data_IF_885904818906
#
_entry.id   IF_885904818906
#
_cell.length_a   1.000
_cell.length_b   1.000
_cell.length_c   1.000
_cell.angle_alpha   90.00
_cell.angle_beta   90.00
_cell.angle_gamma   90.00
#
_symmetry.space_group_name_H-M   'P 1'
#
loop_
_entity.id
_entity.type
_entity.pdbx_description
1 polymer ?
#
# COMPACT_ATOMS: atom_id res chain seq x y z
N UNK A 1 -4.91 -13.54 11.09
CA UNK A 1 -4.85 -13.04 9.64
C UNK A 1 -5.27 -11.82 9.83
N UNK A 2 -4.47 -10.54 8.66
CA UNK A 2 -4.79 -9.31 9.09
C UNK A 2 -5.40 -8.78 7.61
N UNK A 3 -5.84 -7.96 7.20
CA UNK A 3 -6.98 -7.69 5.97
C UNK A 3 -5.73 -6.25 5.75
N UNK A 4 -4.59 -6.08 5.10
CA UNK A 4 -3.62 -5.14 4.18
C UNK A 4 -4.65 -3.69 4.00
N UNK A 5 -4.98 -4.20 2.95
CA UNK A 5 -5.80 -3.16 2.35
C UNK A 5 -7.07 -3.58 1.64
N UNK A 6 -8.36 -2.73 2.74
CA UNK A 6 -9.98 -2.72 1.98
C UNK A 6 -11.11 -1.87 2.42
N UNK A 7 -11.72 -1.75 1.52
CA UNK A 7 -12.79 -0.67 1.88
C UNK A 7 -14.16 -0.34 2.58
N UNK A 8 -13.74 -1.75 3.33
CA UNK A 8 -14.68 -2.33 4.68
C UNK A 8 -13.81 -2.10 6.38
N UNK A 9 -14.56 -2.37 7.00
CA UNK A 9 -14.50 -2.75 8.38
C UNK A 9 -14.60 -4.46 8.38
N UNK A 10 -13.45 -4.86 8.90
CA UNK A 10 -13.68 -6.48 8.96
C UNK A 10 -13.56 -6.49 10.30
N UNK A 11 -14.09 -7.90 10.87
CA UNK A 11 -13.63 -8.48 11.83
C UNK A 11 -12.87 -8.65 12.25
N UNK A 12 -11.52 -8.74 11.46
CA UNK A 12 -10.21 -9.44 11.78
C UNK A 12 -9.59 -8.44 11.88
N UNK A 13 -8.37 -7.87 12.19
CA UNK A 13 -7.47 -6.43 12.10
C UNK A 13 -6.95 -6.43 10.79
N UNK A 14 -7.35 -4.85 10.75
CA UNK A 14 -7.34 -4.68 8.73
C UNK A 14 -6.76 -3.13 8.71
N UNK A 15 -6.09 -2.96 8.03
CA UNK A 15 -6.29 -1.72 7.59
C UNK A 15 -6.95 -1.05 6.29
N UNK A 16 -7.85 0.05 7.19
CA UNK A 16 -9.13 0.20 6.42
C UNK A 16 -8.79 1.54 5.54
N UNK A 17 -8.82 1.65 4.41
CA UNK A 17 -8.68 2.83 3.31
C UNK A 17 -9.79 3.85 3.43
N UNK A 18 -9.13 4.90 4.22
CA UNK A 18 -10.60 5.88 4.13
C UNK A 18 -9.91 7.16 3.11
N UNK A 19 -11.43 7.74 2.96
CA UNK A 19 -11.48 8.64 1.88
C UNK A 19 -11.19 10.32 2.34
N UNK A 20 -10.26 11.10 1.77
CA UNK A 20 -9.92 11.95 2.71
C UNK A 20 -11.00 13.42 2.80
N UNK A 21 -11.92 13.34 2.12
CA UNK A 21 -13.31 14.13 2.06
C UNK A 21 -14.20 14.21 3.59
N UNK A 22 -13.36 12.72 3.87
CA UNK A 22 -14.39 12.86 5.74
C UNK A 22 -13.92 12.99 6.65
N UNK A 23 -14.44 13.51 7.77
CA UNK A 23 -14.05 13.72 9.38
C UNK A 23 -13.74 12.60 9.82
N UNK A 24 -12.34 11.59 10.11
CA UNK A 24 -12.25 10.56 9.96
C UNK A 24 -13.30 10.23 11.41
N UNK A 25 -14.27 8.87 11.68
CA UNK A 25 -14.73 8.62 12.60
C UNK A 25 -13.68 7.64 13.39
N UNK A 26 -14.16 7.28 14.85
CA UNK A 26 -13.52 6.79 15.24
C UNK A 26 -13.54 4.72 15.19
N UNK A 27 -12.85 4.82 14.52
CA UNK A 27 -13.13 2.84 14.74
C UNK A 27 -12.58 1.87 15.65
N UNK A 28 -13.09 0.43 16.11
CA UNK A 28 -12.56 -0.30 16.62
C UNK A 28 -10.98 -0.67 16.45
N UNK A 29 -10.11 -0.43 18.06
CA UNK A 29 -8.61 -0.85 17.88
C UNK A 29 -8.06 -1.77 17.44
N UNK A 30 -9.09 -2.62 16.27
CA UNK A 30 -8.38 -3.47 15.52
C UNK A 30 -8.56 -3.07 14.11
N UNK A 31 -8.94 -1.77 14.08
CA UNK A 31 -8.98 -1.24 12.53
C UNK A 31 -7.78 0.23 12.63
N UNK A 32 -7.04 -0.21 11.65
CA UNK A 32 -5.54 1.08 11.43
C UNK A 32 -6.08 1.83 10.25
N UNK A 33 -5.86 3.07 10.16
CA UNK A 33 -6.01 3.46 8.86
C UNK A 33 -5.09 3.92 8.12
N UNK A 34 -5.63 3.68 6.41
CA UNK A 34 -4.67 4.57 5.58
C UNK A 34 -5.49 5.55 4.80
N UNK A 35 -5.00 6.86 4.89
CA UNK A 35 -5.49 7.86 4.49
C UNK A 35 -4.62 8.90 2.86
N UNK A 36 -5.53 8.81 2.31
CA UNK A 36 -4.62 9.39 0.77
C UNK A 36 -5.39 9.87 -0.48
N UNK A 37 -5.04 10.50 -1.59
CA UNK A 37 -5.78 10.59 -2.17
C UNK A 37 -5.25 10.01 -3.52
N UNK A 38 -6.87 9.31 -4.01
CA UNK A 38 -6.45 8.09 -4.78
C UNK A 38 -6.13 9.00 -6.24
N UNK A 39 -5.71 8.36 -7.61
CA UNK A 39 -5.27 8.94 -8.23
C UNK A 39 -6.50 9.02 -9.50
N UNK A 40 -7.82 8.22 -9.33
CA UNK A 40 -9.12 9.23 -9.92
C UNK A 40 -9.54 9.89 -9.36
N UNK A 41 -9.67 10.71 -7.92
CA UNK A 41 -9.60 11.78 -7.31
C UNK A 41 -9.21 13.10 -7.76
N UNK A 42 -8.14 12.83 -8.22
CA UNK A 42 -7.06 13.88 -8.84
C UNK A 42 -7.91 14.80 -9.67
N UNK A 43 -8.08 16.12 -9.29
CA UNK A 43 -8.14 17.48 -10.04
C UNK A 43 -7.29 18.38 -9.52
N UNK A 44 -8.20 19.67 -10.14
CA UNK A 44 -6.66 20.91 -9.94
C UNK A 44 -7.17 21.36 -8.25
N UNK A 45 -8.03 20.84 -7.53
CA UNK A 45 -7.94 21.01 -6.28
C UNK A 45 -6.91 19.97 -5.40
N UNK A 46 -6.09 19.10 -6.29
CA UNK A 46 -5.87 18.01 -5.22
C UNK A 46 -4.73 18.54 -4.35
N UNK A 47 -4.26 19.77 -3.95
CA UNK A 47 -3.65 20.90 -3.25
C UNK A 47 -4.56 21.13 -1.49
N UNK A 48 -5.67 20.91 -1.50
CA UNK A 48 -6.51 20.64 -0.51
C UNK A 48 -6.72 19.56 0.17
N UNK A 49 -6.86 18.42 -1.03
CA UNK A 49 -6.77 17.54 -0.60
C UNK A 49 -5.95 17.05 0.46
N UNK A 50 -4.33 17.68 -0.06
CA UNK A 50 -3.19 17.13 0.65
C UNK A 50 -3.13 17.94 2.32
N UNK A 51 -3.50 18.92 2.03
CA UNK A 51 -3.57 19.56 3.91
C UNK A 51 -4.64 18.88 4.22
N UNK A 52 -5.38 18.53 4.01
CA UNK A 52 -6.79 17.65 4.96
C UNK A 52 -6.23 16.25 5.37
N UNK A 53 -5.40 15.87 4.23
CA UNK A 53 -4.49 14.13 4.72
C UNK A 53 -3.14 14.66 5.86
N UNK A 54 -2.85 15.33 5.24
CA UNK A 54 -1.54 16.35 6.73
C UNK A 54 -1.84 16.18 7.56
N UNK A 55 -3.51 17.04 7.96
CA UNK A 55 -4.05 17.20 9.27
C UNK A 55 -4.53 15.69 10.07
N UNK A 56 -4.95 14.50 8.91
CA UNK A 56 -5.47 13.49 9.61
C UNK A 56 -4.19 12.26 9.49
N UNK A 57 -3.18 12.61 9.50
CA UNK A 57 -2.15 12.11 9.25
C UNK A 57 -0.89 11.62 10.96
N UNK A 58 -1.18 12.58 11.25
CA UNK A 58 -0.69 13.00 12.53
C UNK A 58 -1.54 11.74 14.30
N UNK A 59 -2.89 11.16 13.17
CA UNK A 59 -3.72 10.43 14.08
C UNK A 59 -2.77 8.97 14.03
N UNK A 60 -3.01 8.33 15.38
CA UNK A 60 -2.69 7.27 15.58
C UNK A 60 -2.53 6.33 15.50
N UNK A 61 -3.80 6.23 14.96
CA UNK A 61 -4.88 4.82 14.65
C UNK A 61 -4.88 5.21 12.57
N UNK A 62 -3.92 6.29 12.48
CA UNK A 62 -3.98 6.57 10.96
C UNK A 62 -1.97 5.62 10.98
N UNK A 63 -1.88 4.09 9.89
CA UNK A 63 -0.75 4.09 9.98
C UNK A 63 0.30 3.94 8.53
N UNK A 64 -0.90 4.66 7.66
CA UNK A 64 -0.36 4.42 6.49
C UNK A 64 -0.47 5.75 5.68
N UNK A 65 0.10 6.61 4.25
CA UNK A 65 -0.41 7.43 3.60
C UNK A 65 -0.80 6.41 2.48
N UNK A 66 -1.79 6.30 1.93
CA UNK A 66 -2.65 5.89 1.05
C UNK A 66 -4.25 5.74 1.11
N UNK A 67 -4.89 5.29 0.19
CA UNK A 67 -4.11 4.85 -1.36
C UNK A 67 -4.30 5.75 -1.47
N UNK A 68 -2.72 5.77 -3.06
CA UNK A 68 -2.14 7.11 -3.78
C UNK A 68 -1.56 6.53 -4.53
N UNK A 69 -1.32 7.22 -5.74
CA UNK A 69 -0.08 6.71 -6.66
C UNK A 69 -0.40 7.25 -8.20
N UNK A 70 -0.70 6.20 -8.97
CA UNK A 70 -0.69 6.90 -10.38
C UNK A 70 -1.48 5.62 -10.83
N UNK A 71 -2.67 5.87 -12.06
CA UNK A 71 -3.47 5.34 -12.98
C UNK A 71 -3.21 5.18 -14.39
N UNK A 72 -2.68 5.45 -15.94
CA UNK A 72 -2.38 5.85 -16.90
C UNK A 72 -3.59 5.27 -17.30
N UNK A 73 -4.84 4.62 -16.82
CA UNK A 73 -6.23 4.24 -17.63
C UNK A 73 -7.05 5.37 -17.81
N UNK A 74 -6.44 7.17 -16.96
CA UNK A 74 -6.95 7.83 -16.81
C UNK A 74 -5.83 9.31 -17.16
N UNK A 75 -5.13 9.21 -18.06
CA UNK A 75 -4.29 9.60 -18.89
C UNK A 75 -4.30 11.00 -18.62
N UNK A 76 -5.71 11.61 -19.38
CA UNK A 76 -5.85 12.87 -19.15
C UNK A 76 -5.56 13.81 -18.24
N UNK A 77 -5.56 13.33 -16.75
CA UNK A 77 -5.06 13.69 -15.32
C UNK A 77 -3.87 12.98 -15.11
N UNK A 78 -2.79 12.48 -15.78
CA UNK A 78 -1.72 11.76 -15.78
C UNK A 78 -0.80 12.95 -14.92
N UNK A 79 -0.65 14.10 -15.10
CA UNK A 79 -0.08 15.51 -14.91
C UNK A 79 -0.42 15.56 -13.65
N UNK A 80 -1.51 16.02 -13.16
CA UNK A 80 -1.91 16.17 -11.95
C UNK A 80 -1.94 15.11 -10.84
N UNK A 81 -1.67 13.87 -11.24
CA UNK A 81 -1.80 12.35 -10.75
C UNK A 81 -0.06 12.64 -10.23
N UNK A 82 0.12 12.72 -10.91
CA UNK A 82 2.51 13.39 -10.67
C UNK A 82 2.53 14.32 -9.98
N UNK A 83 1.31 14.94 -10.20
CA UNK A 83 2.35 16.27 -8.59
C UNK A 83 1.40 16.02 -7.24
N UNK A 84 0.33 15.15 -7.25
CA UNK A 84 -0.53 14.95 -6.09
C UNK A 84 -0.01 13.97 -5.67
N UNK A 85 1.02 12.81 -6.43
CA UNK A 85 1.79 11.50 -6.33
C UNK A 85 3.42 12.07 -5.03
N UNK A 86 3.79 13.36 -5.64
CA UNK A 86 4.57 13.40 -5.39
C UNK A 86 4.58 14.31 -3.92
N UNK A 87 3.45 15.09 -3.57
CA UNK A 87 2.93 15.87 -2.42
C UNK A 87 2.72 14.73 -1.52
N UNK A 88 2.25 13.76 -1.89
CA UNK A 88 2.22 12.88 -0.83
C UNK A 88 3.49 11.87 -0.61
N UNK A 89 3.92 11.26 -1.96
CA UNK A 89 5.78 11.01 -1.20
C UNK A 89 6.26 11.85 0.03
N UNK A 90 6.05 13.18 -0.13
CA UNK A 90 6.72 14.15 0.63
C UNK A 90 6.21 13.85 2.04
N UNK A 91 4.85 13.78 1.95
CA UNK A 91 4.09 14.35 3.17
C UNK A 91 4.53 12.61 4.20
N UNK A 92 4.25 11.58 3.43
CA UNK A 92 4.88 10.16 3.86
C UNK A 92 5.96 10.14 4.62
N UNK A 93 7.15 11.03 3.97
CA UNK A 93 8.72 10.73 4.39
C UNK A 93 8.63 12.01 5.61
N UNK A 94 7.66 13.16 5.95
CA UNK A 94 7.12 13.91 6.96
C UNK A 94 6.53 13.15 8.44
N UNK A 95 6.01 12.37 7.82
CA UNK A 95 5.68 11.70 8.94
C UNK A 95 5.67 10.89 9.46
N UNK A 96 6.33 10.04 8.70
CA UNK A 96 7.41 8.56 8.97
C UNK A 96 6.36 7.48 8.89
N UNK A 97 5.21 7.43 7.88
CA UNK A 97 4.64 6.26 7.55
C UNK A 97 4.67 5.94 6.11
N UNK A 98 4.20 4.23 6.00
CA UNK A 98 4.31 3.72 4.98
C UNK A 98 3.52 4.10 3.92
N UNK A 99 3.61 3.94 2.43
CA UNK A 99 2.87 4.33 1.30
C UNK A 99 2.19 3.09 0.72
N UNK A 100 0.91 3.04 1.00
CA UNK A 100 0.06 2.51 -0.27
C UNK A 100 -0.37 2.80 -0.97
N UNK A 101 -0.01 1.67 -2.39
CA UNK A 101 0.32 2.67 -3.44
C UNK A 101 -0.58 1.81 -4.57
N UNK A 102 -1.38 2.64 -5.60
CA UNK A 102 -2.25 1.93 -6.52
C UNK A 102 -1.25 2.33 -7.66
N UNK A 103 -0.71 1.41 -8.69
CA UNK A 103 -0.07 1.67 -9.55
C UNK A 103 -0.74 0.73 -10.78
N UNK A 104 -1.49 1.18 -12.04
CA UNK A 104 -1.54 0.99 -12.90
C UNK A 104 -1.31 1.14 -14.12
N UNK A 105 -0.51 0.35 -15.29
CA UNK A 105 0.21 0.44 -16.60
C UNK A 105 1.40 2.05 -15.91
N UNK A 106 1.94 2.16 -14.73
CA UNK A 106 2.52 3.23 -14.39
C UNK A 106 3.41 2.94 -13.83
N UNK A 107 4.14 1.84 -14.25
CA UNK A 107 5.65 0.93 -13.55
C UNK A 107 6.90 1.98 -13.88
N UNK A 108 6.87 2.57 -14.71
CA UNK A 108 8.07 3.53 -14.87
C UNK A 108 8.24 4.84 -14.23
N UNK A 109 6.83 4.98 -13.97
CA UNK A 109 7.04 6.58 -13.79
C UNK A 109 7.29 6.35 -12.25
N UNK A 110 6.61 5.06 -11.72
CA UNK A 110 6.73 4.95 -10.45
C UNK A 110 8.47 4.19 -9.65
N UNK A 111 8.99 4.08 -10.77
CA UNK A 111 10.37 3.42 -10.54
C UNK A 111 10.95 4.74 -10.82
N UNK A 112 10.77 5.65 -11.64
CA UNK A 112 11.36 6.94 -11.58
C UNK A 112 11.16 7.70 -10.51
N UNK A 113 10.03 7.93 -9.77
CA UNK A 113 10.03 8.64 -8.45
C UNK A 113 10.47 8.12 -7.57
N UNK A 114 10.36 6.75 -7.25
CA UNK A 114 11.44 5.88 -6.66
C UNK A 114 12.47 5.75 -6.19
N UNK A 115 13.45 6.78 -7.25
CA UNK A 115 14.81 6.75 -7.75
C UNK A 115 15.28 7.83 -7.17
N UNK A 116 14.20 9.03 -7.40
CA UNK A 116 14.25 10.21 -6.90
C UNK A 116 14.70 10.56 -5.52
N UNK A 117 13.38 9.66 -5.13
CA UNK A 117 13.69 9.58 -3.33
C UNK A 117 14.50 8.98 -2.51
N UNK A 118 15.19 7.95 -3.08
CA UNK A 118 16.25 7.32 -2.61
C UNK A 118 17.54 8.03 -2.69
N UNK A 119 17.48 9.46 -3.89
CA UNK A 119 18.82 9.91 -4.37
C UNK A 119 18.69 10.89 -3.32
N UNK A 120 17.69 11.34 -2.63
CA UNK A 120 17.44 12.67 -1.73
C UNK A 120 17.19 12.22 0.01
N UNK A 121 17.37 10.62 0.15
CA UNK A 121 17.41 10.18 1.29
C UNK A 121 18.38 10.16 1.69
N UNK A 122 19.19 9.23 0.83
CA UNK A 122 20.55 9.09 1.02
C UNK A 122 21.40 9.86 1.01
N UNK A 123 21.34 11.70 0.70
CA UNK A 123 22.23 12.62 0.79
C UNK A 123 21.97 12.83 2.13
N UNK A 124 20.78 12.96 2.68
CA UNK A 124 20.81 12.89 4.02
C UNK A 124 20.37 11.73 5.40
N UNK A 125 21.42 10.92 4.69
CA UNK A 125 21.99 9.42 5.53
C UNK A 125 20.15 8.90 5.95
N UNK A 126 19.90 8.60 5.29
CA UNK A 126 18.42 8.07 5.80
C UNK A 126 17.91 7.12 4.94
N UNK A 127 17.41 6.27 5.27
CA UNK A 127 16.05 5.13 4.29
C UNK A 127 14.62 5.94 3.71
N UNK A 128 14.14 5.69 2.50
CA UNK A 128 12.86 6.11 2.38
C UNK A 128 11.97 5.17 2.63
N UNK A 129 10.72 5.83 3.44
CA UNK A 129 9.70 5.32 4.20
C UNK A 129 9.54 4.22 2.99
N UNK A 130 8.45 2.91 3.49
CA UNK A 130 8.69 1.55 2.49
C UNK A 130 7.60 1.99 1.38
N UNK A 131 7.31 1.42 0.56
CA UNK A 131 6.46 1.98 -0.74
C UNK A 131 5.40 -0.09 -1.02
N UNK A 132 4.63 -0.01 -0.36
CA UNK A 132 3.67 -1.07 -0.83
C UNK A 132 2.68 -0.63 -2.08
N UNK A 133 2.99 -1.33 -3.06
CA UNK A 133 1.91 -1.54 -4.89
C UNK A 133 1.06 -2.33 -4.06
N UNK A 134 -0.22 -2.23 -3.95
CA UNK A 134 -1.68 -2.94 -3.42
C UNK A 134 -2.06 -3.61 -4.71
N UNK A 135 -2.85 -4.55 -4.78
CA UNK A 135 -3.26 -5.39 -5.53
C UNK A 135 -2.56 -6.08 -6.84
N UNK A 136 -1.27 -6.23 -6.92
CA UNK A 136 -0.62 -6.59 -7.10
C UNK A 136 -0.84 -7.65 -8.57
N UNK A 137 -0.95 -7.57 -9.43
CA UNK A 137 -0.70 -8.72 -10.76
C UNK A 137 0.29 -9.22 -11.40
N UNK A 138 1.25 -8.27 -11.45
CA UNK A 138 2.65 -8.26 -12.57
C UNK A 138 2.88 -9.58 -12.29
N UNK A 139 3.72 -9.71 -13.83
CA UNK A 139 4.75 -11.45 -13.63
C UNK A 139 5.45 -10.79 -12.96
N UNK A 140 6.55 -12.25 -12.36
CA UNK A 140 7.90 -12.41 -11.56
C UNK A 140 8.93 -11.04 -11.62
N UNK A 141 9.27 -11.42 -13.06
CA UNK A 141 10.04 -10.07 -13.44
C UNK A 141 9.95 -8.56 -12.95
N UNK A 142 8.56 -7.91 -12.85
CA UNK A 142 8.02 -7.03 -12.38
C UNK A 142 8.14 -6.89 -10.85
N UNK A 143 7.23 -8.13 -10.46
CA UNK A 143 7.95 -7.80 -8.72
C UNK A 143 9.49 -8.21 -8.30
N UNK A 144 10.31 -8.64 -8.97
CA UNK A 144 12.27 -8.55 -8.98
C UNK A 144 12.46 -7.30 -9.02
N UNK A 145 11.39 -6.31 -10.16
CA UNK A 145 12.15 -5.20 -10.48
C UNK A 145 11.61 -4.25 -9.16
N UNK A 146 10.26 -4.59 -8.92
CA UNK A 146 10.02 -3.49 -7.78
C UNK A 146 10.65 -3.86 -6.30
N UNK A 147 10.79 -5.10 -5.94
CA UNK A 147 11.62 -5.69 -5.04
C UNK A 147 12.86 -5.34 -4.54
N UNK A 148 13.42 -5.22 -6.07
CA UNK A 148 14.86 -4.94 -6.07
C UNK A 148 14.99 -2.96 -5.50
N UNK A 149 14.31 -2.07 -5.56
CA UNK A 149 14.12 -1.33 -5.07
C UNK A 149 13.73 -0.84 -3.69
N UNK A 150 13.39 -1.67 -2.82
CA UNK A 150 13.06 -2.04 -1.69
C UNK A 150 11.49 -1.41 -1.71
N UNK A 151 10.72 -1.88 -2.77
CA UNK A 151 9.25 -1.86 -2.71
C UNK A 151 8.66 -3.30 -2.01
N UNK A 152 7.22 -3.52 -1.46
CA UNK A 152 6.84 -4.50 -0.66
C UNK A 152 5.25 -4.70 -1.68
N UNK A 153 4.68 -6.32 -2.43
CA UNK A 153 3.60 -6.14 -2.22
C UNK A 153 3.03 -6.65 -1.86
N UNK A 154 1.71 -6.47 -2.11
CA UNK A 154 0.06 -7.27 -1.28
C UNK A 154 -0.57 -7.63 -2.47
N UNK A 155 -1.47 -8.64 -2.35
CA UNK A 155 -1.93 -9.56 -3.20
C UNK A 155 -3.20 -9.70 -3.17
N UNK A 156 -4.23 -9.37 -3.70
CA UNK A 156 -5.93 -9.97 -3.45
C UNK A 156 -6.39 -11.00 -4.23
N UNK A 157 -7.28 -10.88 -4.15
CA UNK A 157 -8.01 -12.68 -4.71
C UNK A 157 -7.53 -13.20 -6.42
N UNK A 158 -7.55 -12.09 -7.16
CA UNK A 158 -6.54 -12.08 -8.42
C UNK A 158 -5.06 -11.81 -8.46
N UNK A 159 -4.38 -12.68 -8.62
CA UNK A 159 -2.65 -12.68 -8.16
C UNK A 159 -2.00 -13.64 -9.24
N UNK A 160 -0.97 -13.35 -9.31
CA UNK A 160 -0.34 -14.02 -10.61
C UNK A 160 0.26 -15.52 -9.77
N UNK A 161 0.42 -16.61 -10.06
CA UNK A 161 0.28 -17.49 -9.38
C UNK A 161 2.03 -18.00 -9.09
N UNK A 162 2.97 -17.40 -10.35
CA UNK A 162 4.33 -17.82 -10.11
C UNK A 162 4.62 -16.40 -9.64
N UNK A 163 4.26 -15.38 -9.91
CA UNK A 163 4.73 -13.90 -8.87
C UNK A 163 4.77 -14.31 -7.45
N UNK A 164 3.35 -14.86 -7.12
CA UNK A 164 3.36 -14.66 -5.64
C UNK A 164 4.05 -16.16 -4.99
N UNK A 165 4.43 -16.91 -5.93
CA UNK A 165 5.90 -18.24 -5.50
C UNK A 165 6.73 -17.41 -5.56
N UNK A 166 7.08 -17.06 -6.54
CA UNK A 166 8.03 -16.07 -6.24
C UNK A 166 8.63 -15.37 -5.25
N UNK A 167 7.46 -14.26 -5.00
CA UNK A 167 7.71 -13.54 -3.77
C UNK A 167 7.85 -14.57 -2.55
N UNK A 168 7.50 -15.31 -2.24
CA UNK A 168 7.07 -16.01 -1.11
C UNK A 168 8.73 -16.63 -0.98
N UNK A 169 9.14 -17.10 -2.06
CA UNK A 169 10.46 -18.15 -2.15
C UNK A 169 12.09 -16.92 -1.71
N UNK A 170 11.25 -15.48 -1.67
CA UNK A 170 12.28 -14.47 -1.86
C UNK A 170 12.52 -14.48 -0.58
N UNK A 171 11.78 -14.66 0.55
CA UNK A 171 12.07 -14.29 2.25
C UNK A 171 11.51 -13.19 2.09
N UNK A 172 11.25 -12.43 1.37
CA UNK A 172 10.52 -10.75 1.84
C UNK A 172 8.72 -10.96 2.18
N UNK A 173 9.03 -9.71 2.97
CA UNK A 173 7.24 -9.39 3.54
C UNK A 173 6.61 -9.18 2.20
N UNK A 174 5.43 -9.78 1.97
CA UNK A 174 4.33 -9.38 1.74
C UNK A 174 3.38 -9.67 2.06
N UNK A 175 2.07 -9.05 1.32
CA UNK A 175 0.35 -9.10 2.00
C UNK A 175 -0.38 -9.31 1.43
N UNK A 176 -1.91 -9.80 1.80
CA UNK A 176 -3.18 -10.26 1.50
C UNK A 176 -4.14 -9.16 1.91
N UNK A 177 -4.85 -9.01 0.64
CA UNK A 177 -5.77 -7.87 0.99
C UNK A 177 -7.32 -8.18 0.75
N UNK A 178 -8.24 -7.81 0.14
CA UNK A 178 -9.55 -7.63 -0.20
C UNK A 178 -10.03 -6.48 -1.04
N UNK A 179 -8.95 -5.69 -0.72
CA UNK A 179 -9.47 -4.17 -1.27
C UNK A 179 -11.09 -4.19 -1.44
N UNK A 180 -11.83 -3.57 -2.50
CA UNK A 180 -13.07 -3.26 -2.12
C UNK A 180 -13.93 -4.24 -2.87
N UNK A 181 -13.35 -5.99 -2.49
CA UNK A 181 -14.45 -6.85 -2.97
C UNK A 181 -14.88 -6.93 -1.22
N UNK A 182 -16.26 -7.27 -1.79
CA UNK A 182 -16.98 -7.69 -0.58
C UNK A 182 -16.79 -9.42 -0.74
N UNK A 183 -15.50 -9.93 0.13
CA UNK A 183 -14.78 -11.39 0.01
C UNK A 183 -14.28 -11.23 1.89
N UNK A 184 -14.58 -12.39 2.22
CA UNK A 184 -13.96 -12.96 3.24
C UNK A 184 -11.96 -12.64 3.12
N UNK A 185 -11.90 -11.95 4.31
CA UNK A 185 -9.70 -12.17 3.46
C UNK A 185 -9.60 -13.51 4.23
N UNK A 186 -10.22 -14.84 4.57
CA UNK A 186 -9.67 -16.01 4.86
C UNK A 186 -9.88 -16.90 3.67
N UNK A 187 -11.08 -16.18 2.94
CA UNK A 187 -11.04 -16.75 1.62
C UNK A 187 -9.32 -16.74 0.89
N UNK A 188 -8.96 -15.27 0.81
CA UNK A 188 -7.89 -14.79 -0.06
C UNK A 188 -6.58 -16.03 1.07
N UNK A 189 -6.58 -15.97 2.19
CA UNK A 189 -5.30 -16.53 2.64
C UNK A 189 -5.25 -18.20 2.38
N UNK A 190 -6.46 -19.20 3.06
CA UNK A 190 -6.87 -20.15 2.28
C UNK A 190 -6.66 -20.34 0.65
N UNK A 191 -7.12 -19.51 -0.04
CA UNK A 191 -6.42 -19.85 -1.43
C UNK A 191 -4.87 -20.00 -1.90
N UNK A 192 -4.45 -18.69 -1.27
CA UNK A 192 -2.82 -18.90 -1.06
C UNK A 192 -2.18 -19.62 -0.59
N UNK A 193 -2.44 -19.81 0.70
CA UNK A 193 -1.53 -21.24 1.34
C UNK A 193 -1.70 -22.77 0.58
N UNK A 194 -2.82 -23.03 -0.03
CA UNK A 194 -3.09 -23.94 -0.83
C UNK A 194 -2.29 -23.79 -1.69
N UNK A 195 -1.95 -22.24 -2.74
CA UNK A 195 -0.91 -22.69 -4.09
C UNK A 195 0.37 -22.76 -3.46
N UNK A 196 0.37 -22.19 -2.11
CA UNK A 196 1.87 -22.08 -1.75
C UNK A 196 2.67 -23.30 -1.19
N UNK A 197 1.33 -24.03 -0.54
CA UNK A 197 1.94 -25.45 0.20
C UNK A 197 2.56 -25.36 1.44
N UNK A 198 1.09 -24.30 2.12
CA UNK A 198 1.32 -24.01 3.53
C UNK A 198 0.36 -24.02 4.15
N UNK A 199 0.83 -24.04 5.81
CA UNK A 199 -0.29 -23.93 6.34
C UNK A 199 -0.81 -22.37 7.02
N UNK A 200 -2.17 -22.13 6.61
CA UNK A 200 -2.92 -20.83 6.72
C UNK A 200 -2.38 -19.87 8.11
N UNK A 201 -1.91 -20.97 9.40
CA UNK A 201 -1.65 -20.04 10.44
C UNK A 201 -0.06 -19.53 10.72
N UNK A 202 0.81 -20.25 9.37
CA UNK A 202 1.84 -19.86 9.03
C UNK A 202 2.23 -18.66 8.39
N UNK A 203 0.89 -18.84 7.24
CA UNK A 203 0.50 -17.74 5.94
C UNK A 203 0.50 -16.55 6.55
N UNK A 204 -0.59 -16.69 7.48
CA UNK A 204 -0.79 -15.43 9.03
C UNK A 204 0.27 -14.99 9.74
N UNK A 205 1.04 -15.45 10.30
CA UNK A 205 2.50 -14.99 10.73
C UNK A 205 3.27 -13.94 9.57
N UNK A 206 3.06 -14.81 8.24
CA UNK A 206 4.36 -14.11 7.23
C UNK A 206 4.03 -12.89 6.78
N UNK A 207 2.47 -12.72 6.84
CA UNK A 207 1.77 -11.52 6.22
C UNK A 207 1.23 -10.89 7.00
N UNK A 208 1.64 -11.13 8.38
CA UNK A 208 1.13 -10.00 9.63
C UNK A 208 1.96 -8.45 9.60
N UNK A 209 1.47 -7.09 8.94
CA UNK A 209 2.61 -6.14 8.76
C UNK A 209 2.56 -5.71 10.05
N UNK A 210 2.20 -5.87 11.32
CA UNK A 210 2.51 -5.74 12.54
C UNK A 210 3.87 -6.16 13.16
N UNK A 211 4.24 -7.12 12.26
CA UNK A 211 5.85 -7.92 12.67
C UNK A 211 6.96 -7.59 11.76
N UNK A 212 6.22 -6.97 10.89
CA UNK A 212 7.59 -6.36 9.71
C UNK A 212 7.59 -5.01 9.58
N UNK A 213 6.45 -4.49 8.86
CA UNK A 213 6.28 -3.42 8.62
C UNK A 213 5.45 -2.08 9.71
N UNK A 214 5.11 -2.35 10.72
CA UNK A 214 4.55 -1.71 11.50
C UNK A 214 5.16 -1.80 13.28
N UNK A 215 6.10 -2.62 12.98
CA UNK A 215 6.64 -2.92 14.46
C UNK A 215 7.92 -1.78 15.35
N UNK A 216 7.63 -0.59 14.46
CA UNK A 216 8.52 0.44 15.25
C UNK A 216 7.09 1.21 15.50
N UNK A 217 5.83 1.14 15.88
CA UNK A 217 4.77 1.80 16.24
C UNK A 217 4.13 1.40 17.36
N UNK A 218 4.50 -0.41 17.74
CA UNK A 218 4.09 -1.15 19.12
C UNK A 218 4.65 -1.09 20.70
#
# INVERSE_FOLDING_TARGET
MFNFHTYSVDEVPCLLNVDTADILPSYPEHVKLSIGLHPWKVDESWQKCIAMIRKGASREDVWAIGECGLDKVHRETLPLQMEAFRAQIILAEEVQKPMIIHCVRAFDELLMLRRELETTCGKEGREPQPWIIHGFRGKPEQAKQMMTKGMLLSFGHQYNLETIRFVFTSSRPFYLETDDLHLSIRHIYEQVAHHLDVDVSRLSLLCDPRTSLFCRHA
#
